data_IF_690929901616
#
_entry.id   IF_690929901616
#
_cell.length_a   1.000
_cell.length_b   1.000
_cell.length_c   1.000
_cell.angle_alpha   90.00
_cell.angle_beta   90.00
_cell.angle_gamma   90.00
#
_symmetry.space_group_name_H-M   'P 1'
#
loop_
_entity.id
_entity.type
_entity.pdbx_description
1 polymer ?
#
# COMPACT_ATOMS: atom_id res chain seq x y z
N UNK A 1 17.73 18.46 4.85
CA UNK A 1 16.59 18.09 5.63
C UNK A 1 17.40 17.92 7.21
N UNK A 2 16.64 18.45 7.88
CA UNK A 2 16.68 18.01 9.48
C UNK A 2 16.84 16.64 9.66
N UNK A 3 17.77 15.59 10.43
CA UNK A 3 17.85 14.48 10.99
C UNK A 3 16.03 13.94 11.20
N UNK A 4 15.49 12.50 10.70
CA UNK A 4 14.52 12.17 11.33
C UNK A 4 14.82 11.85 13.06
N UNK A 5 13.53 12.33 13.61
CA UNK A 5 14.13 12.14 15.29
C UNK A 5 13.96 10.49 15.74
N UNK A 6 14.65 10.36 16.56
CA UNK A 6 15.53 9.37 17.28
C UNK A 6 14.05 8.42 17.30
N UNK A 7 13.87 7.11 16.97
CA UNK A 7 12.61 6.29 16.82
C UNK A 7 12.07 6.23 18.39
N UNK A 8 11.26 6.31 18.82
CA UNK A 8 10.45 6.06 20.07
C UNK A 8 10.01 4.97 20.06
N UNK A 9 9.78 3.83 21.38
CA UNK A 9 8.67 2.87 20.77
C UNK A 9 7.44 2.83 20.03
N UNK A 10 6.58 4.49 20.11
CA UNK A 10 5.89 4.34 19.31
C UNK A 10 5.73 4.42 17.54
N UNK A 11 7.18 4.71 17.30
CA UNK A 11 7.94 4.45 15.89
C UNK A 11 7.64 3.35 15.95
N UNK A 12 7.46 2.21 16.04
CA UNK A 12 6.86 0.80 15.05
C UNK A 12 5.80 0.54 15.67
N UNK A 13 4.92 1.25 15.83
CA UNK A 13 3.59 0.64 16.35
C UNK A 13 3.15 0.49 14.89
N UNK A 14 2.47 -0.77 15.04
CA UNK A 14 1.73 -1.77 15.54
C UNK A 14 2.86 -2.67 16.28
N UNK A 15 3.72 -2.84 16.04
CA UNK A 15 5.41 -3.58 16.14
C UNK A 15 5.73 -3.18 17.70
N UNK A 16 5.92 -3.99 18.40
CA UNK A 16 6.17 -3.75 20.09
C UNK A 16 7.62 -2.94 19.69
N UNK A 17 8.39 -3.35 18.81
CA UNK A 17 10.30 -2.94 18.55
C UNK A 17 10.14 -3.21 16.75
N UNK A 18 11.66 -3.20 16.70
CA UNK A 18 12.37 -3.03 15.40
C UNK A 18 12.54 -4.47 14.47
N UNK A 19 12.76 -5.22 15.93
CA UNK A 19 12.73 -6.33 15.50
C UNK A 19 12.01 -7.59 14.91
N UNK A 20 10.83 -6.87 16.16
CA UNK A 20 9.50 -7.15 14.62
C UNK A 20 9.05 -7.14 13.84
N UNK A 21 8.89 -5.76 13.62
CA UNK A 21 8.90 -4.99 12.25
C UNK A 21 9.69 -5.38 11.08
N UNK A 22 11.44 -5.40 11.69
CA UNK A 22 12.19 -5.91 10.29
C UNK A 22 11.70 -7.26 9.78
N UNK A 23 11.14 -8.40 10.59
CA UNK A 23 11.01 -9.95 10.78
C UNK A 23 9.60 -9.96 9.65
N UNK A 24 8.54 -9.50 10.15
CA UNK A 24 7.25 -9.02 9.28
C UNK A 24 7.58 -8.53 8.31
N UNK A 25 8.20 -7.35 7.85
CA UNK A 25 9.04 -6.67 6.54
C UNK A 25 9.47 -7.74 5.78
N UNK A 26 10.78 -8.20 5.91
CA UNK A 26 11.18 -9.37 5.44
C UNK A 26 10.72 -10.84 4.93
N UNK A 27 10.01 -11.26 5.87
CA UNK A 27 8.64 -12.97 5.65
C UNK A 27 7.56 -12.02 4.66
N UNK A 28 6.81 -11.04 4.42
CA UNK A 28 5.78 -10.81 4.25
C UNK A 28 6.20 -9.52 2.45
N UNK A 29 6.78 -8.52 2.81
CA UNK A 29 7.80 -7.71 1.79
C UNK A 29 8.44 -8.69 0.57
N UNK A 30 9.59 -8.78 1.43
CA UNK A 30 10.67 -9.07 0.62
C UNK A 30 10.65 -10.74 0.21
N UNK A 31 10.07 -11.48 0.74
CA UNK A 31 10.93 -13.18 0.66
C UNK A 31 9.49 -13.39 0.06
N UNK A 32 8.17 -12.89 0.79
CA UNK A 32 6.74 -13.75 0.44
C UNK A 32 6.92 -15.13 0.66
N UNK A 33 7.13 -14.84 2.03
CA UNK A 33 7.29 -16.44 2.56
C UNK A 33 6.04 -16.83 2.71
N UNK A 34 5.92 -18.68 2.63
CA UNK A 34 4.50 -18.85 2.64
C UNK A 34 4.21 -19.29 4.19
N UNK A 35 3.00 -19.15 4.37
CA UNK A 35 2.74 -19.17 5.83
C UNK A 35 3.15 -20.47 6.76
N UNK A 36 3.48 -21.68 6.04
CA UNK A 36 3.90 -22.54 7.03
C UNK A 36 5.51 -22.36 7.05
N UNK A 37 6.38 -21.42 6.29
CA UNK A 37 7.78 -20.95 6.53
C UNK A 37 7.48 -19.86 7.70
N UNK A 38 6.58 -18.83 7.73
CA UNK A 38 6.83 -18.17 8.82
C UNK A 38 6.38 -18.89 9.81
N UNK A 39 5.42 -19.89 10.07
CA UNK A 39 5.14 -20.44 11.47
C UNK A 39 5.91 -20.99 11.70
N UNK A 40 7.08 -22.11 10.72
CA UNK A 40 8.45 -22.30 10.94
C UNK A 40 9.28 -21.42 11.52
N UNK A 41 9.71 -20.16 11.27
CA UNK A 41 10.04 -19.35 11.41
C UNK A 41 10.04 -18.88 12.87
N UNK A 42 8.93 -18.54 13.23
CA UNK A 42 7.84 -18.27 14.76
C UNK A 42 8.56 -19.08 15.66
N UNK A 43 8.13 -20.55 15.34
CA UNK A 43 8.63 -21.90 16.02
C UNK A 43 10.45 -21.42 16.33
N UNK A 44 10.97 -21.44 15.64
CA UNK A 44 12.67 -21.10 15.38
C UNK A 44 12.67 -20.12 16.56
N UNK A 45 12.26 -19.06 16.45
CA UNK A 45 12.55 -17.98 16.98
C UNK A 45 12.33 -18.23 18.59
N UNK A 46 10.83 -18.97 18.91
CA UNK A 46 10.12 -19.28 19.97
C UNK A 46 11.18 -20.12 20.59
N UNK A 47 11.62 -20.77 20.23
CA UNK A 47 12.80 -22.24 20.75
C UNK A 47 14.17 -21.51 21.48
N UNK A 48 14.22 -20.42 20.72
CA UNK A 48 15.82 -19.30 21.00
C UNK A 48 15.44 -18.43 22.23
N UNK A 49 14.06 -18.32 22.76
CA UNK A 49 13.41 -17.79 23.54
C UNK A 49 13.50 -18.26 24.81
N UNK A 50 13.47 -19.53 25.29
CA UNK A 50 12.70 -20.02 26.04
C UNK A 50 13.98 -20.22 27.28
N UNK A 51 15.15 -19.99 27.07
CA UNK A 51 16.01 -19.60 27.90
C UNK A 51 16.05 -18.96 28.62
N UNK A 52 15.68 -18.00 28.51
CA UNK A 52 15.53 -16.32 28.52
C UNK A 52 13.93 -16.10 29.38
N UNK A 53 12.84 -17.06 29.27
CA UNK A 53 11.53 -17.75 29.58
C UNK A 53 10.68 -16.07 28.91
N UNK A 54 11.25 -15.72 28.14
CA UNK A 54 10.23 -14.27 27.07
C UNK A 54 9.70 -15.08 26.15
N UNK A 55 8.51 -14.46 25.43
CA UNK A 55 7.48 -15.23 24.69
C UNK A 55 7.70 -14.47 23.15
N UNK A 56 7.42 -15.14 21.96
CA UNK A 56 7.39 -14.79 21.14
C UNK A 56 6.15 -13.75 20.44
N UNK A 57 6.73 -12.38 19.58
CA UNK A 57 5.39 -11.38 19.41
C UNK A 57 3.97 -12.04 19.12
N UNK A 58 4.32 -13.44 17.85
CA UNK A 58 3.05 -13.98 17.40
C UNK A 58 3.41 -15.70 17.35
N UNK A 59 2.30 -16.38 17.98
CA UNK A 59 1.93 -17.56 17.96
C UNK A 59 1.81 -18.60 16.07
N UNK A 60 1.25 -17.22 15.78
CA UNK A 60 0.82 -18.06 14.13
C UNK A 60 1.09 -16.75 13.35
N UNK A 61 0.88 -17.40 12.03
CA UNK A 61 1.35 -16.42 10.71
C UNK A 61 0.17 -15.45 10.70
N UNK A 62 -0.88 -16.09 11.05
CA UNK A 62 -1.99 -15.25 11.64
C UNK A 62 -2.10 -13.67 12.19
N UNK A 63 -2.02 -14.14 13.65
CA UNK A 63 -1.52 -13.06 14.21
C UNK A 63 -0.81 -11.86 13.83
N UNK A 64 0.67 -12.63 12.92
CA UNK A 64 1.57 -11.70 12.05
C UNK A 64 0.44 -10.60 11.48
N UNK A 65 -0.13 -11.50 10.30
CA UNK A 65 -0.80 -10.76 9.02
C UNK A 65 -1.98 -9.92 10.30
N UNK A 66 -2.48 -9.94 10.95
CA UNK A 66 -3.28 -9.34 11.79
C UNK A 66 -3.12 -8.17 12.38
N UNK A 67 -1.64 -8.19 12.82
CA UNK A 67 -0.56 -7.34 13.38
C UNK A 67 -0.23 -6.55 11.64
N UNK A 68 0.20 -6.70 11.03
CA UNK A 68 0.56 -5.67 9.23
C UNK A 68 -0.85 -5.28 9.15
N UNK A 69 -1.93 -6.09 8.92
CA UNK A 69 -3.75 -5.97 8.98
C UNK A 69 -3.90 -4.15 9.41
N UNK A 70 -3.37 -4.02 10.86
CA UNK A 70 -3.42 -3.07 11.95
C UNK A 70 -2.92 -1.44 11.85
N UNK A 71 -1.84 -1.93 11.00
CA UNK A 71 -1.12 -0.77 10.89
C UNK A 71 -2.06 0.52 10.03
N UNK A 72 -1.67 1.63 11.14
CA UNK A 72 -2.84 2.88 11.04
C UNK A 72 -2.06 3.43 10.01
N UNK A 73 -0.64 3.50 9.22
CA UNK A 73 -0.59 4.71 8.39
C UNK A 73 -0.96 4.54 7.24
N UNK A 74 -1.60 5.65 5.99
CA UNK A 74 -1.96 4.67 4.74
C UNK A 74 -3.38 4.11 4.76
N UNK A 75 -4.34 4.48 5.64
CA UNK A 75 -5.37 3.43 6.35
C UNK A 75 -6.72 4.12 5.35
N UNK A 76 -6.08 3.37 4.31
CA UNK A 76 -7.30 3.49 2.80
C UNK A 76 -7.56 2.10 2.45
N UNK A 77 -8.79 1.60 2.86
CA UNK A 77 -8.72 -0.06 2.66
C UNK A 77 -9.07 -0.03 1.07
N UNK A 78 -8.44 -1.22 0.86
CA UNK A 78 -8.52 -1.69 -0.98
C UNK A 78 -10.13 -2.26 -0.73
N UNK A 79 -10.60 -2.12 -1.74
CA UNK A 79 -12.27 -2.54 -2.52
C UNK A 79 -11.71 -3.24 -3.53
N UNK A 80 -11.87 -4.43 -3.38
CA UNK A 80 -12.17 -5.67 -4.31
C UNK A 80 -13.36 -5.97 -5.32
N UNK A 81 -13.41 -5.59 -6.55
CA UNK A 81 -14.55 -5.60 -7.44
C UNK A 81 -14.83 -6.68 -7.95
N UNK A 82 -15.42 -7.62 -8.19
CA UNK A 82 -15.29 -8.70 -9.63
C UNK A 82 -16.62 -8.22 -10.76
N UNK A 83 -15.62 -8.32 -12.04
CA UNK A 83 -15.93 -7.12 -12.96
C UNK A 83 -15.80 -8.27 -14.07
N UNK A 84 -16.91 -8.51 -14.66
CA UNK A 84 -17.33 -9.44 -15.66
C UNK A 84 -17.94 -8.74 -16.81
N UNK A 85 -17.50 -8.23 -18.05
CA UNK A 85 -18.33 -8.21 -19.50
C UNK A 85 -19.55 -8.54 -19.98
N UNK A 86 -20.26 -7.59 -19.42
CA UNK A 86 -21.89 -7.41 -19.91
C UNK A 86 -22.54 -7.17 -20.99
N UNK A 87 -21.97 -7.11 -22.35
CA UNK A 87 -22.30 -6.51 -23.45
C UNK A 87 -22.03 -7.84 -24.46
N UNK A 88 -22.61 -7.50 -25.85
CA UNK A 88 -23.03 -8.43 -26.45
C UNK A 88 -21.75 -9.00 -26.59
N UNK A 89 -21.87 -10.63 -27.17
CA UNK A 89 -21.07 -11.46 -27.29
C UNK A 89 -20.89 -11.40 -28.85
N UNK A 90 -19.57 -11.99 -29.76
CA UNK A 90 -19.71 -12.10 -30.94
C UNK A 90 -20.50 -13.24 -31.81
N UNK A 91 -21.49 -12.96 -32.23
CA UNK A 91 -22.18 -13.95 -32.98
C UNK A 91 -21.43 -15.19 -33.70
N UNK A 92 -20.32 -15.11 -34.37
CA UNK A 92 -20.02 -16.28 -35.21
C UNK A 92 -18.44 -16.25 -34.37
N UNK A 93 -18.07 -17.35 -34.09
CA UNK A 93 -16.94 -17.91 -33.59
C UNK A 93 -16.52 -17.61 -32.42
N UNK A 94 -15.53 -18.47 -32.08
CA UNK A 94 -15.21 -18.35 -30.07
C UNK A 94 -14.93 -17.11 -29.55
N UNK A 95 -16.14 -16.77 -28.13
CA UNK A 95 -15.61 -15.09 -27.73
C UNK A 95 -14.20 -15.45 -27.29
N UNK A 96 -13.63 -14.09 -27.14
CA UNK A 96 -12.13 -13.97 -26.28
C UNK A 96 -12.30 -14.04 -25.12
N UNK A 97 -11.34 -14.33 -24.31
CA UNK A 97 -11.76 -14.61 -22.98
C UNK A 97 -11.86 -13.50 -22.02
N UNK A 98 -11.12 -12.63 -22.56
CA UNK A 98 -11.60 -11.38 -21.45
C UNK A 98 -13.38 -10.92 -21.50
N UNK A 99 -13.83 -11.14 -22.41
CA UNK A 99 -15.30 -11.07 -22.56
C UNK A 99 -16.30 -12.20 -21.72
N UNK A 100 -15.41 -13.60 -21.17
CA UNK A 100 -16.01 -14.38 -20.78
C UNK A 100 -15.88 -14.70 -18.86
N UNK A 101 -14.73 -14.68 -18.76
CA UNK A 101 -13.87 -14.33 -17.79
C UNK A 101 -14.39 -13.15 -16.83
N UNK A 102 -14.47 -13.15 -15.32
CA UNK A 102 -14.41 -12.59 -14.30
C UNK A 102 -12.67 -11.70 -13.67
N UNK A 103 -12.96 -10.95 -13.61
CA UNK A 103 -11.52 -10.02 -13.25
C UNK A 103 -11.61 -9.65 -11.90
N UNK A 104 -11.30 -9.62 -10.86
CA UNK A 104 -10.75 -8.95 -9.85
C UNK A 104 -10.05 -7.71 -10.07
N UNK A 105 -10.89 -5.96 -9.93
CA UNK A 105 -10.13 -5.07 -9.94
C UNK A 105 -10.20 -4.72 -8.69
N UNK A 106 -8.92 -4.79 -8.12
CA UNK A 106 -8.49 -3.90 -6.80
C UNK A 106 -8.44 -2.39 -6.69
N UNK A 107 -9.51 -1.34 -6.03
CA UNK A 107 -9.38 -0.25 -6.31
C UNK A 107 -8.89 0.62 -5.01
N UNK A 108 -8.97 1.34 -4.63
CA UNK A 108 -8.38 2.71 -3.52
C UNK A 108 -9.55 3.60 -3.78
N UNK A 109 -10.40 4.00 -2.86
CA UNK A 109 -11.14 5.87 -3.10
C UNK A 109 -9.36 6.55 -3.49
N UNK A 110 -10.29 7.27 -4.76
CA UNK A 110 -9.16 8.60 -5.12
C UNK A 110 -9.41 9.12 -4.24
N UNK A 111 -10.26 9.77 -3.72
CA UNK A 111 -10.93 11.12 -2.85
C UNK A 111 -9.69 10.85 -1.50
N UNK A 112 -9.72 9.49 -0.52
CA UNK A 112 -9.14 9.55 0.29
C UNK A 112 -7.87 9.34 0.17
N UNK A 113 -7.55 8.74 -1.31
CA UNK A 113 -6.16 8.32 -1.36
C UNK A 113 -5.37 9.87 -1.63
N UNK A 114 -5.72 11.11 -1.87
CA UNK A 114 -5.29 12.18 -2.56
C UNK A 114 -5.76 12.98 -0.80
N UNK A 115 -6.54 12.90 -0.19
CA UNK A 115 -6.43 13.49 1.46
C UNK A 115 -5.56 12.91 2.26
N UNK A 116 -5.02 11.55 2.27
CA UNK A 116 -3.83 11.27 3.35
C UNK A 116 -2.28 11.55 2.62
N UNK A 117 -2.31 11.62 1.18
CA UNK A 117 -1.12 12.19 0.51
C UNK A 117 -0.78 13.91 1.17
N UNK A 118 -1.89 14.60 0.97
CA UNK A 118 -2.22 15.85 1.41
C UNK A 118 -1.58 16.29 3.10
N UNK A 119 -2.25 14.87 3.78
CA UNK A 119 -1.97 15.16 5.07
C UNK A 119 -0.46 14.09 5.47
N UNK A 120 0.20 13.95 4.31
CA UNK A 120 1.60 13.42 5.10
C UNK A 120 2.86 14.52 4.69
N UNK A 121 3.63 14.29 5.55
CA UNK A 121 4.72 15.47 5.28
C UNK A 121 5.74 14.53 3.71
N UNK A 122 5.60 13.59 3.71
CA UNK A 122 6.39 12.92 2.83
C UNK A 122 6.42 13.58 1.78
N UNK A 123 4.84 14.03 1.43
CA UNK A 123 4.80 14.46 -0.08
C UNK A 123 4.77 16.08 0.33
N UNK A 124 4.99 16.65 1.24
CA UNK A 124 5.08 18.18 1.14
C UNK A 124 6.23 18.42 0.03
N UNK A 125 6.24 19.63 -0.52
CA UNK A 125 6.60 20.42 -1.73
C UNK A 125 6.81 19.12 -2.93
N UNK A 126 6.52 17.79 -2.92
CA UNK A 126 6.69 16.86 -4.13
C UNK A 126 5.46 16.96 -5.16
N UNK A 127 4.19 17.75 -4.44
CA UNK A 127 3.27 18.12 -5.41
C UNK A 127 3.05 19.38 -5.53
N UNK A 128 2.40 19.90 -7.03
CA UNK A 128 1.44 21.56 -6.51
C UNK A 128 0.74 21.58 -6.52
N UNK A 129 0.44 22.35 -5.54
CA UNK A 129 -0.80 23.20 -4.74
C UNK A 129 -1.48 23.94 -5.59
N UNK A 130 -1.10 24.38 -5.92
CA UNK A 130 -1.84 25.60 -7.07
C UNK A 130 -1.64 25.61 -8.36
N UNK A 131 -3.00 25.58 -9.26
CA UNK A 131 -2.76 25.64 -10.94
C UNK A 131 -1.51 26.01 -11.28
N UNK A 132 -1.03 25.49 -12.59
CA UNK A 132 0.28 26.38 -13.18
C UNK A 132 0.22 26.00 -14.70
N UNK A 133 0.75 26.97 -14.91
CA UNK A 133 0.90 27.08 -16.91
C UNK A 133 2.12 26.94 -17.13
N UNK A 134 2.88 25.51 -17.70
CA UNK A 134 3.80 25.32 -18.10
C UNK A 134 3.95 25.96 -19.62
N UNK A 135 5.21 26.50 -20.41
CA UNK A 135 5.28 26.33 -21.46
C UNK A 135 6.80 26.51 -22.13
N UNK A 136 6.92 25.62 -22.75
CA UNK A 136 8.42 24.90 -23.70
C UNK A 136 8.64 25.35 -25.24
N UNK A 137 9.50 25.94 -25.35
CA UNK A 137 9.37 26.57 -26.69
C UNK A 137 7.85 27.17 -27.29
N UNK A 138 7.54 28.05 -26.71
CA UNK A 138 5.94 28.41 -26.73
C UNK A 138 5.08 27.80 -26.74
N UNK A 139 5.10 25.83 -26.61
CA UNK A 139 3.98 25.12 -26.74
C UNK A 139 3.60 25.09 -25.47
N UNK A 140 2.60 24.53 -24.82
CA UNK A 140 1.86 24.23 -23.36
C UNK A 140 2.03 22.95 -23.66
N UNK A 141 2.88 22.77 -22.20
CA UNK A 141 3.40 21.68 -21.16
C UNK A 141 2.11 21.22 -20.41
N UNK A 142 1.73 19.64 -20.29
CA UNK A 142 0.68 19.14 -19.25
C UNK A 142 1.92 18.08 -18.56
N UNK A 143 2.11 18.14 -17.35
CA UNK A 143 3.40 17.38 -16.64
C UNK A 143 2.39 16.40 -15.64
N UNK A 144 1.65 17.33 -14.91
CA UNK A 144 0.64 16.66 -13.64
C UNK A 144 -0.29 17.23 -13.88
N UNK A 145 -1.63 16.74 -12.67
CA UNK A 145 -3.07 17.65 -12.59
C UNK A 145 -3.40 18.46 -12.49
N UNK A 146 -2.14 19.75 -12.02
CA UNK A 146 -1.98 20.66 -11.90
C UNK A 146 -1.62 22.04 -13.21
N UNK A 147 -1.18 21.38 -13.84
CA UNK A 147 -0.61 21.93 -15.22
C UNK A 147 -2.01 21.89 -16.42
N UNK A 148 -3.18 21.11 -15.59
CA UNK A 148 -4.39 21.13 -16.78
C UNK A 148 -5.07 22.28 -16.58
N UNK A 149 -5.61 22.78 -17.87
CA UNK A 149 -6.40 23.70 -18.31
C UNK A 149 -7.59 24.29 -17.57
N UNK A 150 -8.48 22.49 -17.20
CA UNK A 150 -9.34 23.34 -16.39
C UNK A 150 -9.26 23.48 -15.17
N UNK A 151 -8.26 22.69 -14.25
CA UNK A 151 -7.70 23.10 -12.85
C UNK A 151 -7.25 24.94 -12.77
N UNK A 152 -6.96 25.53 -14.38
CA UNK A 152 -6.25 27.07 -14.27
C UNK A 152 -7.75 27.86 -14.14
N UNK A 153 -8.62 27.29 -15.03
CA UNK A 153 -10.26 27.91 -14.92
C UNK A 153 -10.71 28.03 -13.90
N UNK A 154 -10.74 27.26 -12.72
CA UNK A 154 -11.55 27.29 -11.63
C UNK A 154 -10.83 27.66 -10.40
N UNK A 155 -9.69 28.35 -10.60
CA UNK A 155 -8.75 28.97 -9.18
C UNK A 155 -9.27 30.45 -9.27
#
# INVERSE_FOLDING_TARGET
>A
PPLPPPHSKESWEPFSDRIEFDFAHYHFVEQQSSEKRIERALDLWAASLLRSGEDVPWKSAEEMYETIDSIREGKITWKTYSVKYQGPLPKTGTPPKWMTQEFELCARDAKEVIHEQLGTKEFDGKIHYTPYMQFEDGERRFSNFMSGEWVHQQA
#
